data_IF_187049410654
#
_entry.id   IF_187049410654
#
_cell.length_a   1.000
_cell.length_b   1.000
_cell.length_c   1.000
_cell.angle_alpha   90.00
_cell.angle_beta   90.00
_cell.angle_gamma   90.00
#
_symmetry.space_group_name_H-M   'P 1'
#
loop_
_entity.id
_entity.type
_entity.pdbx_description
1 polymer ?
#
# COMPACT_ATOMS: atom_id res chain seq x y z
N UNK A 1 -17.92 -25.46 -6.23
CA UNK A 1 -18.43 -24.13 -6.66
C UNK A 1 -18.04 -22.69 -5.59
N UNK A 2 -17.03 -21.99 -5.97
CA UNK A 2 -16.66 -21.29 -5.09
C UNK A 2 -17.54 -20.34 -5.04
N UNK A 3 -18.20 -20.19 -3.61
CA UNK A 3 -19.02 -18.22 -3.96
C UNK A 3 -18.42 -17.08 -3.70
N UNK A 4 -17.63 -16.99 -5.06
CA UNK A 4 -16.84 -15.57 -4.92
C UNK A 4 -17.39 -14.89 -5.06
N UNK A 5 -17.53 -14.26 -4.07
CA UNK A 5 -18.12 -13.02 -3.38
C UNK A 5 -19.14 -12.05 -4.68
N UNK A 6 -20.12 -12.72 -4.48
CA UNK A 6 -21.29 -11.28 -5.38
C UNK A 6 -21.07 -10.17 -3.99
N UNK A 7 -20.86 -9.54 -4.20
CA UNK A 7 -21.21 -8.24 -3.73
C UNK A 7 -19.97 -7.01 -3.82
N UNK A 8 -18.40 -6.98 -3.85
CA UNK A 8 -17.82 -6.18 -4.09
C UNK A 8 -17.31 -5.80 -5.04
N UNK A 9 -18.23 -4.21 -5.79
CA UNK A 9 -18.22 -3.57 -6.79
C UNK A 9 -17.36 -3.00 -6.76
N UNK A 10 -17.31 -1.73 -5.36
CA UNK A 10 -17.28 -0.94 -4.90
C UNK A 10 -15.78 -0.58 -4.97
N UNK A 11 -15.49 0.67 -5.58
CA UNK A 11 -13.69 0.73 -5.54
C UNK A 11 -13.41 2.11 -5.13
N UNK A 12 -12.41 2.56 -4.58
CA UNK A 12 -11.92 3.93 -4.43
C UNK A 12 -10.10 4.20 -5.32
N UNK A 13 -10.71 5.60 -5.78
CA UNK A 13 -9.57 5.66 -6.24
C UNK A 13 -8.78 6.68 -5.53
N UNK A 14 -7.46 6.76 -5.22
CA UNK A 14 -6.91 7.69 -4.54
C UNK A 14 -5.27 7.96 -5.13
N UNK A 15 -4.82 9.62 -5.55
CA UNK A 15 -3.98 9.86 -6.33
C UNK A 15 -2.50 10.17 -5.54
N UNK A 16 -1.29 9.98 -5.52
CA UNK A 16 -0.39 10.40 -4.78
C UNK A 16 0.45 10.96 -5.75
N UNK A 17 1.59 11.85 -5.10
CA UNK A 17 2.23 12.72 -5.60
C UNK A 17 3.71 12.48 -5.05
N UNK A 18 4.63 11.73 -5.19
CA UNK A 18 5.71 11.40 -4.49
C UNK A 18 5.54 10.52 -3.25
N UNK A 19 4.44 10.06 -3.23
CA UNK A 19 3.78 8.43 -2.58
C UNK A 19 2.91 9.36 -1.18
N UNK A 20 3.03 10.85 -1.42
CA UNK A 20 1.77 11.55 -0.46
C UNK A 20 0.44 11.84 -1.17
N UNK A 21 -0.68 11.63 -0.44
CA UNK A 21 -1.84 12.16 -0.92
C UNK A 21 -2.13 13.27 -1.63
N UNK A 22 -2.60 13.53 -2.97
CA UNK A 22 -3.49 14.87 -3.34
C UNK A 22 -4.17 14.78 -3.72
N UNK A 23 -4.85 16.04 -3.28
CA UNK A 23 -6.67 16.09 -3.65
C UNK A 23 -6.68 16.17 -4.96
N UNK A 24 -7.94 15.52 -5.53
CA UNK A 24 -8.72 15.78 -7.08
C UNK A 24 -10.32 15.82 -7.26
N UNK A 25 -10.11 16.18 -8.21
CA UNK A 25 -11.82 16.08 -8.57
C UNK A 25 -12.09 15.11 -9.68
N UNK A 26 -13.05 14.46 -9.16
CA UNK A 26 -13.29 13.20 -10.55
C UNK A 26 -14.68 13.31 -10.69
N UNK A 27 -15.14 13.27 -12.26
CA UNK A 27 -16.31 13.06 -12.82
C UNK A 27 -16.76 14.60 -12.52
N UNK A 28 -16.18 15.82 -12.44
CA UNK A 28 -16.57 17.26 -12.34
C UNK A 28 -17.12 17.25 -10.89
N UNK A 29 -17.07 16.36 -9.91
CA UNK A 29 -18.06 16.84 -8.27
C UNK A 29 -16.67 17.26 -7.29
N UNK A 30 -16.72 17.66 -6.47
CA UNK A 30 -16.10 18.73 -5.39
C UNK A 30 -14.66 17.82 -5.15
N UNK A 31 -13.37 18.35 -4.89
CA UNK A 31 -12.29 17.97 -4.63
C UNK A 31 -12.40 17.73 -3.16
N UNK A 32 -11.46 16.14 -3.29
CA UNK A 32 -11.16 15.35 -2.39
C UNK A 32 -10.18 14.45 -2.64
N UNK A 33 -9.43 14.00 -1.10
CA UNK A 33 -8.77 13.16 -1.25
C UNK A 33 -8.49 11.50 -2.10
N UNK A 34 -10.03 11.55 -2.67
CA UNK A 34 -10.60 10.25 -2.71
C UNK A 34 -12.10 9.75 -3.52
N UNK A 35 -11.89 9.33 -4.43
CA UNK A 35 -13.23 9.33 -5.20
C UNK A 35 -13.42 7.39 -5.19
N UNK A 36 -14.89 7.28 -4.81
CA UNK A 36 -15.35 5.80 -4.95
C UNK A 36 -16.53 6.17 -5.80
N UNK A 37 -16.34 4.99 -6.24
CA UNK A 37 -17.14 4.22 -7.45
C UNK A 37 -17.17 2.51 -7.24
N UNK A 38 -18.48 2.52 -8.45
CA UNK A 38 -18.78 0.95 -8.83
C UNK A 38 -18.38 0.55 -9.96
N UNK A 39 -18.07 -0.85 -10.52
CA UNK A 39 -17.86 -1.27 -11.72
C UNK A 39 -18.55 -2.65 -11.55
N UNK A 40 -19.26 -2.87 -12.65
CA UNK A 40 -19.87 -4.21 -13.29
C UNK A 40 -18.99 -5.05 -13.87
N UNK A 41 -19.07 -6.37 -13.74
CA UNK A 41 -18.34 -7.13 -14.44
C UNK A 41 -18.02 -7.08 -16.28
N UNK A 42 -16.77 -6.92 -16.77
CA UNK A 42 -16.82 -6.68 -18.09
C UNK A 42 -17.12 -5.56 -18.56
N UNK A 43 -17.42 -5.07 -17.83
CA UNK A 43 -17.32 -3.49 -18.23
C UNK A 43 -15.82 -2.40 -17.86
N UNK A 44 -16.27 -1.21 -18.86
CA UNK A 44 -14.85 -0.70 -18.70
C UNK A 44 -15.32 1.10 -18.12
N UNK A 45 -14.92 1.37 -17.08
CA UNK A 45 -15.36 2.56 -16.70
C UNK A 45 -14.56 3.81 -17.15
N UNK A 46 -15.25 5.04 -17.57
CA UNK A 46 -13.92 6.44 -17.78
C UNK A 46 -14.44 7.47 -16.38
N UNK A 47 -13.18 7.97 -16.19
CA UNK A 47 -13.57 8.39 -14.86
C UNK A 47 -12.88 10.06 -15.20
N UNK A 48 -13.12 11.22 -15.32
CA UNK A 48 -12.64 12.07 -15.93
C UNK A 48 -11.64 12.69 -14.71
N UNK A 49 -10.04 12.86 -14.67
CA UNK A 49 -9.57 13.10 -13.36
C UNK A 49 -9.10 14.80 -13.61
N UNK A 50 -9.02 15.33 -12.37
CA UNK A 50 -8.62 16.96 -12.61
C UNK A 50 -8.03 17.27 -11.29
N UNK A 51 -6.45 17.43 -11.18
CA UNK A 51 -5.64 17.76 -10.24
C UNK A 51 -4.52 18.67 -10.82
N UNK A 52 -3.93 18.73 -9.82
CA UNK A 52 -2.67 19.97 -9.34
C UNK A 52 -1.87 19.01 -9.32
N UNK A 53 -0.51 18.33 -10.22
CA UNK A 53 0.63 18.08 -9.46
C UNK A 53 1.61 19.18 -8.83
N UNK A 54 2.06 18.93 -7.78
CA UNK A 54 3.27 19.43 -7.34
C UNK A 54 3.99 20.05 -8.40
N UNK A 55 4.95 21.38 -7.99
CA UNK A 55 5.68 22.13 -9.00
C UNK A 55 7.27 20.64 -8.87
N UNK A 56 7.98 20.26 -9.37
CA UNK A 56 8.93 19.21 -9.05
C UNK A 56 8.32 17.97 -8.83
N UNK A 57 7.54 17.25 -8.66
CA UNK A 57 7.18 16.08 -8.52
C UNK A 57 7.52 15.05 -9.60
N UNK A 58 8.08 14.29 -9.07
CA UNK A 58 9.18 13.07 -9.34
C UNK A 58 8.33 12.01 -9.94
N UNK A 59 7.00 11.33 -9.17
CA UNK A 59 6.02 9.79 -9.34
C UNK A 59 4.71 10.18 -9.25
N UNK A 60 3.84 10.23 -10.37
CA UNK A 60 2.39 10.21 -9.73
C UNK A 60 2.06 8.88 -9.67
N UNK A 61 1.45 8.29 -8.56
CA UNK A 61 1.21 6.88 -8.28
C UNK A 61 -0.97 6.99 -8.40
N UNK A 62 -1.72 6.30 -9.39
CA UNK A 62 -3.01 6.79 -9.16
C UNK A 62 -3.41 4.77 -8.37
N UNK A 63 -3.76 4.91 -7.28
CA UNK A 63 -4.35 3.45 -6.61
C UNK A 63 -5.67 3.33 -7.08
N UNK A 64 -5.89 1.87 -7.48
CA UNK A 64 -7.24 1.56 -7.15
C UNK A 64 -7.66 0.54 -6.05
N UNK A 65 -7.84 1.02 -4.94
CA UNK A 65 -8.23 -0.02 -3.65
C UNK A 65 -9.80 -0.81 -3.65
N UNK A 66 -9.94 -2.02 -3.99
CA UNK A 66 -11.12 -2.65 -4.16
C UNK A 66 -11.94 -2.64 -2.70
N UNK A 67 -12.97 -1.84 -2.29
CA UNK A 67 -13.90 -2.22 -1.26
C UNK A 67 -13.04 -1.42 0.54
N UNK A 68 -12.45 -0.12 0.15
CA UNK A 68 -11.47 0.49 1.01
C UNK A 68 -11.87 0.32 2.68
N UNK A 69 -13.34 1.01 2.16
CA UNK A 69 -13.78 1.29 3.91
C UNK A 69 -14.51 -0.30 4.57
N UNK A 70 -14.62 -1.49 3.64
CA UNK A 70 -15.22 -2.37 4.05
C UNK A 70 -14.15 -3.06 5.26
N UNK A 71 -15.08 -3.23 6.44
CA UNK A 71 -14.24 -3.75 7.67
C UNK A 71 -14.06 -5.61 7.63
N UNK A 72 -12.45 -5.80 7.06
CA UNK A 72 -13.35 -7.54 7.27
C UNK A 72 -12.82 -7.96 8.69
N UNK A 73 -13.88 -8.08 9.23
CA UNK A 73 -13.74 -8.87 10.78
C UNK A 73 -13.95 -10.19 10.54
N UNK A 74 -13.58 -10.92 9.55
CA UNK A 74 -13.10 -12.41 9.51
C UNK A 74 -11.46 -12.66 9.21
N UNK A 75 -11.09 -13.52 9.70
CA UNK A 75 -9.70 -14.35 9.54
C UNK A 75 -9.86 -15.01 8.20
N UNK A 76 -10.71 -15.22 7.56
CA UNK A 76 -10.94 -16.10 6.30
C UNK A 76 -9.79 -15.72 5.20
N UNK A 77 -8.69 -16.07 4.57
CA UNK A 77 -8.09 -15.69 3.81
C UNK A 77 -8.56 -15.40 2.29
N UNK A 78 -9.25 -16.60 2.26
CA UNK A 78 -9.70 -16.37 0.34
C UNK A 78 -10.52 -14.39 0.58
N UNK A 79 -10.70 -14.27 1.59
CA UNK A 79 -11.90 -13.03 1.47
C UNK A 79 -10.62 -11.89 1.34
N UNK A 80 -9.70 -12.38 2.38
CA UNK A 80 -8.54 -11.46 3.03
C UNK A 80 -7.56 -10.94 1.52
N UNK A 81 -7.48 -11.81 0.63
CA UNK A 81 -6.17 -12.18 -0.27
C UNK A 81 -7.12 -11.04 -1.62
N UNK A 82 -8.56 -11.11 -1.61
CA UNK A 82 -9.01 -10.60 -2.95
C UNK A 82 -8.94 -8.94 -2.28
N UNK A 83 -9.03 -8.70 -0.80
CA UNK A 83 -9.23 -7.50 -0.48
C UNK A 83 -7.34 -6.53 -0.63
N UNK A 84 -6.30 -7.58 -0.84
CA UNK A 84 -4.84 -7.32 -0.64
C UNK A 84 -4.65 -6.43 -1.86
N UNK A 85 -4.90 -7.12 -2.70
CA UNK A 85 -4.55 -6.43 -3.84
C UNK A 85 -4.55 -5.21 -4.32
N UNK A 86 -3.86 -3.75 -4.28
CA UNK A 86 -4.39 -2.15 -4.68
C UNK A 86 -3.67 -2.76 -5.92
N UNK A 87 -4.54 -1.99 -7.40
CA UNK A 87 -4.10 -2.22 -8.72
C UNK A 87 -3.50 -0.72 -8.53
N UNK A 88 -1.89 -0.45 -8.91
CA UNK A 88 -1.46 0.55 -9.06
C UNK A 88 -0.84 1.00 -10.66
N UNK A 89 -0.81 2.09 -10.71
CA UNK A 89 -0.66 2.94 -12.25
C UNK A 89 0.73 4.19 -12.02
N UNK A 90 1.93 3.60 -12.40
CA UNK A 90 2.81 4.92 -12.09
C UNK A 90 3.30 5.63 -13.18
N UNK A 91 3.54 6.61 -12.99
CA UNK A 91 4.04 7.70 -13.84
C UNK A 91 5.17 8.52 -13.44
N UNK A 92 6.22 8.49 -14.38
CA UNK A 92 7.60 8.51 -13.50
C UNK A 92 8.36 9.80 -14.65
N UNK A 93 8.29 10.99 -13.50
CA UNK A 93 9.18 11.90 -14.75
C UNK A 93 10.65 11.31 -14.51
N UNK A 94 10.95 11.65 -15.77
CA UNK A 94 12.72 11.54 -15.39
C UNK A 94 13.23 12.73 -15.47
N UNK A 95 13.79 12.54 -14.09
CA UNK A 95 14.51 14.03 -13.44
C UNK A 95 15.93 13.53 -12.92
N UNK A 96 16.83 14.12 -13.20
CA UNK A 96 18.19 13.63 -12.87
C UNK A 96 18.99 14.23 -11.68
N UNK A 97 17.77 14.60 -11.11
CA UNK A 97 18.36 15.31 -9.77
C UNK A 97 17.73 13.95 -8.67
N UNK A 98 18.49 13.45 -7.94
CA UNK A 98 18.92 12.59 -6.98
C UNK A 98 19.25 12.88 -5.72
N UNK A 99 17.99 13.56 -5.35
CA UNK A 99 17.55 13.71 -3.69
C UNK A 99 18.33 12.72 -2.96
N UNK A 100 19.17 12.76 -2.16
CA UNK A 100 19.66 11.42 -0.87
C UNK A 100 18.03 11.21 -0.27
N UNK A 101 17.95 9.97 -0.52
CA UNK A 101 16.33 9.18 0.08
C UNK A 101 17.39 8.59 1.47
N UNK A 102 16.96 8.82 3.31
CA UNK A 102 17.02 8.64 4.31
C UNK A 102 16.42 7.31 3.99
N UNK A 103 17.04 5.93 4.33
CA UNK A 103 16.38 5.12 4.83
C UNK A 103 16.24 4.32 6.15
N UNK A 104 15.02 4.08 6.90
CA UNK A 104 14.67 3.05 8.10
C UNK A 104 15.77 2.38 8.07
N UNK A 105 16.51 1.87 9.09
CA UNK A 105 16.99 0.84 9.33
C UNK A 105 16.11 -0.71 9.83
N UNK A 106 16.46 -1.57 9.47
CA UNK A 106 15.19 -2.56 10.14
C UNK A 106 16.11 -3.03 11.42
N UNK A 107 15.31 -3.53 12.13
CA UNK A 107 15.04 -4.41 13.50
C UNK A 107 16.59 -5.61 13.29
N UNK A 108 15.74 -6.10 12.41
CA UNK A 108 16.68 -7.61 11.73
C UNK A 108 16.40 -7.56 10.70
N UNK A 109 17.47 -7.97 10.12
CA UNK A 109 17.64 -9.14 9.28
C UNK A 109 17.55 -9.93 8.85
N UNK A 110 16.97 -11.18 8.06
CA UNK A 110 17.09 -12.87 7.80
C UNK A 110 16.54 -13.03 6.36
N UNK A 111 16.85 -14.26 6.30
CA UNK A 111 17.12 -15.65 4.88
C UNK A 111 15.90 -15.68 5.33
N UNK A 112 14.90 -16.09 6.20
CA UNK A 112 13.62 -16.62 6.22
C UNK A 112 12.54 -15.82 5.35
N UNK A 113 11.76 -16.69 5.12
CA UNK A 113 10.76 -16.66 4.24
C UNK A 113 9.63 -16.17 4.92
N UNK A 114 8.64 -15.02 4.47
CA UNK A 114 7.31 -14.07 4.98
C UNK A 114 6.32 -15.00 4.47
N UNK A 115 6.80 -15.78 2.72
CA UNK A 115 5.56 -16.11 2.32
C UNK A 115 5.11 -15.24 1.31
N UNK A 116 5.00 -13.84 1.94
CA UNK A 116 4.65 -12.60 1.23
C UNK A 116 5.75 -11.90 0.66
N UNK A 117 5.90 -10.89 0.33
CA UNK A 117 6.40 -9.40 -0.35
C UNK A 117 6.49 -8.39 0.97
N UNK A 118 5.12 -8.31 1.34
CA UNK A 118 4.60 -7.18 2.04
C UNK A 118 3.99 -7.97 3.39
N UNK A 119 3.94 -8.45 4.83
CA UNK A 119 3.62 -9.34 5.63
C UNK A 119 3.31 -8.44 6.80
N UNK A 120 2.19 -8.37 7.56
CA UNK A 120 2.45 -7.80 9.22
C UNK A 120 1.77 -8.66 9.92
N UNK A 121 2.42 -8.79 11.39
CA UNK A 121 2.50 -9.66 12.09
C UNK A 121 2.60 -9.30 13.78
N UNK A 122 1.77 -9.61 14.33
CA UNK A 122 2.29 -10.02 15.93
C UNK A 122 3.21 -10.36 16.63
N UNK A 123 4.43 -11.38 15.91
CA UNK A 123 5.57 -11.35 16.20
C UNK A 123 6.76 -11.31 15.75
N UNK A 124 7.38 -10.88 15.90
CA UNK A 124 9.34 -10.51 15.45
C UNK A 124 9.79 -10.98 14.05
N UNK A 125 9.26 -12.54 14.32
CA UNK A 125 9.01 -13.30 13.20
C UNK A 125 8.03 -14.24 13.43
N UNK A 126 7.57 -14.66 12.35
CA UNK A 126 7.09 -15.45 11.77
C UNK A 126 5.20 -15.71 10.73
N UNK A 127 4.38 -16.27 10.40
CA UNK A 127 3.98 -16.47 9.34
C UNK A 127 2.01 -16.08 9.62
N UNK A 128 1.89 -15.97 10.54
CA UNK A 128 0.64 -15.59 11.23
C UNK A 128 0.41 -14.07 10.53
N UNK A 129 -0.80 -13.87 9.91
CA UNK A 129 -1.03 -13.02 9.52
C UNK A 129 -1.92 -12.05 10.51
N UNK A 130 -1.91 -10.55 10.90
CA UNK A 130 -2.67 -9.59 12.00
C UNK A 130 -3.61 -9.38 10.83
N UNK A 131 -4.78 -10.09 10.88
CA UNK A 131 -5.78 -10.02 10.87
C UNK A 131 -6.41 -8.83 11.85
N UNK A 132 -6.94 -8.64 12.83
CA UNK A 132 -6.86 -7.52 14.36
C UNK A 132 -5.83 -7.67 15.20
N UNK A 133 -6.06 -5.93 15.31
CA UNK A 133 -5.28 -5.46 16.30
C UNK A 133 -6.12 -4.56 17.49
N UNK A 134 -5.47 -3.94 18.43
CA UNK A 134 -6.10 -3.17 19.47
C UNK A 134 -4.73 -1.71 18.99
N UNK A 135 -5.54 -0.55 19.17
CA UNK A 135 -4.49 0.79 18.81
C UNK A 135 -3.39 0.80 19.93
N UNK A 136 -2.33 0.94 19.41
CA UNK A 136 -0.92 1.11 19.96
C UNK A 136 -0.29 -0.34 20.61
N UNK A 137 -1.03 -1.53 19.76
CA UNK A 137 -0.38 -2.23 19.99
C UNK A 137 1.17 -2.54 19.23
N UNK A 138 2.20 -3.31 19.40
CA UNK A 138 3.37 -3.58 18.61
C UNK A 138 2.91 -4.24 17.59
N UNK A 139 3.54 -4.42 16.27
CA UNK A 139 3.58 -5.13 15.04
C UNK A 139 4.50 -5.06 14.50
N UNK A 140 4.93 -5.98 13.53
CA UNK A 140 6.15 -5.91 12.86
C UNK A 140 5.74 -6.61 11.00
N UNK A 141 6.22 -5.30 10.18
CA UNK A 141 6.01 -5.35 9.25
C UNK A 141 7.94 -6.42 8.64
N UNK A 142 7.30 -7.46 7.95
CA UNK A 142 8.43 -8.19 7.31
C UNK A 142 8.42 -7.39 6.18
N UNK A 143 9.02 -6.95 5.43
CA UNK A 143 9.51 -6.95 3.55
C UNK A 143 10.48 -8.40 3.42
N UNK A 144 10.18 -9.32 2.51
CA UNK A 144 10.70 -9.58 1.42
C UNK A 144 11.07 -9.33 0.00
N UNK A 145 12.38 -9.52 -0.36
CA UNK A 145 13.08 -9.20 -1.31
C UNK A 145 13.11 -10.40 -2.39
N UNK A 146 12.03 -11.02 -3.31
CA UNK A 146 12.81 -12.13 -3.99
C UNK A 146 13.64 -11.86 -5.13
N UNK A 147 14.13 -10.35 -5.20
CA UNK A 147 14.93 -10.40 -6.25
C UNK A 147 16.22 -10.55 -5.93
N UNK A 148 17.54 -11.02 -7.13
CA UNK A 148 18.65 -10.74 -6.86
C UNK A 148 19.44 -9.94 -6.57
N UNK A 149 18.81 -8.54 -7.11
CA UNK A 149 19.38 -7.13 -6.46
C UNK A 149 18.71 -6.44 -5.19
N UNK A 150 19.29 -5.53 -4.48
CA UNK A 150 18.86 -4.97 -3.19
C UNK A 150 17.79 -3.94 -4.27
N UNK A 151 16.42 -3.79 -3.43
CA UNK A 151 15.51 -3.29 -3.77
C UNK A 151 15.06 -2.18 -3.22
N UNK A 152 15.00 -0.78 -3.25
CA UNK A 152 14.50 0.01 -2.45
C UNK A 152 12.88 0.39 -2.34
N UNK A 153 12.36 0.62 -1.31
CA UNK A 153 10.79 0.71 -1.13
C UNK A 153 10.35 2.17 -1.02
N UNK A 154 9.29 2.75 -1.07
CA UNK A 154 8.23 3.50 -0.46
C UNK A 154 7.61 3.18 0.06
N UNK A 155 7.16 3.08 1.46
CA UNK A 155 6.59 2.65 2.37
C UNK A 155 5.46 3.81 3.13
N UNK A 156 4.08 3.17 2.62
CA UNK A 156 2.87 3.91 3.14
C UNK A 156 2.02 3.43 3.91
N UNK A 157 0.65 4.02 4.28
CA UNK A 157 -0.20 3.72 5.48
C UNK A 157 -1.56 4.22 4.91
N UNK A 158 -2.37 3.49 4.79
CA UNK A 158 -3.50 3.71 4.57
C UNK A 158 -4.19 2.92 5.94
N UNK A 159 -5.79 3.89 6.21
CA UNK A 159 -6.80 3.74 7.00
C UNK A 159 -7.95 3.85 5.98
N UNK A 160 -8.67 2.75 5.53
CA UNK A 160 -9.45 2.74 3.92
C UNK A 160 -9.17 3.42 2.67
N UNK A 161 -9.60 4.81 3.07
CA UNK A 161 -8.80 5.85 1.54
C UNK A 161 -7.67 6.68 2.10
N UNK A 162 -7.80 6.99 3.82
CA UNK A 162 -7.21 7.62 3.99
C UNK A 162 -5.45 7.35 4.43
N UNK A 163 -4.40 8.42 3.90
CA UNK A 163 -3.23 8.16 4.48
C UNK A 163 -2.86 8.88 5.59
N UNK A 164 -2.21 7.57 6.27
CA UNK A 164 -1.75 7.84 8.12
C UNK A 164 -0.34 7.70 7.81
N UNK A 165 0.00 7.87 9.30
CA UNK A 165 1.62 7.87 9.40
C UNK A 165 1.79 6.63 9.59
N UNK A 166 2.91 5.71 8.97
CA UNK A 166 4.20 5.06 8.82
C UNK A 166 4.88 5.47 9.89
N UNK A 167 4.96 5.11 11.26
CA UNK A 167 6.10 5.33 12.32
C UNK A 167 6.56 6.44 12.31
N UNK A 168 5.30 7.18 12.68
CA UNK A 168 5.46 9.36 12.49
C UNK A 168 5.73 9.60 11.09
N UNK A 169 5.97 9.08 10.14
CA UNK A 169 6.15 9.56 8.72
C UNK A 169 5.38 9.58 7.77
N UNK A 170 4.05 10.07 6.99
CA UNK A 170 3.66 9.81 6.50
C UNK A 170 4.14 9.16 4.57
N UNK A 171 5.48 9.10 4.52
CA UNK A 171 6.24 8.53 3.61
C UNK A 171 7.35 7.78 4.05
N UNK A 172 7.71 6.87 4.19
CA UNK A 172 9.25 6.00 4.53
C UNK A 172 9.71 5.80 3.72
N UNK A 173 11.31 4.83 3.68
CA UNK A 173 11.80 4.87 2.83
C UNK A 173 12.66 3.31 3.47
N UNK A 174 12.32 2.30 2.55
CA UNK A 174 13.64 0.98 3.06
C UNK A 174 13.98 0.51 2.11
N UNK A 175 15.67 -0.18 2.69
CA UNK A 175 16.26 -1.10 1.11
C UNK A 175 16.20 -2.46 1.38
N UNK A 176 16.07 -3.61 0.65
CA UNK A 176 16.17 -5.00 1.47
C UNK A 176 16.94 -5.35 0.19
N UNK A 177 17.84 -6.05 1.01
CA UNK A 177 18.92 -6.73 0.28
C UNK A 177 18.31 -8.51 -0.86
N UNK A 178 18.50 -8.66 -1.79
CA UNK A 178 18.27 -9.40 -2.52
C UNK A 178 18.10 -11.16 -1.72
N UNK A 179 16.89 -11.65 -1.46
CA UNK A 179 17.13 -12.72 -1.09
C UNK A 179 16.70 -12.87 0.50
N UNK A 180 16.79 -11.68 1.12
CA UNK A 180 16.34 -11.45 2.38
C UNK A 180 15.15 -10.30 2.69
N UNK A 181 14.53 -11.04 4.26
CA UNK A 181 13.57 -10.63 4.66
C UNK A 181 13.90 -9.49 5.83
N UNK A 182 13.37 -8.09 5.52
CA UNK A 182 13.70 -6.96 6.61
C UNK A 182 12.29 -7.25 7.16
N UNK A 183 12.98 -6.66 8.78
CA UNK A 183 12.16 -6.98 9.83
C UNK A 183 11.58 -5.34 10.53
N UNK A 184 10.79 -4.55 10.18
CA UNK A 184 10.52 -2.86 10.61
C UNK A 184 9.84 -3.10 11.75
N UNK A 185 9.10 -2.67 13.26
CA UNK A 185 8.70 -2.68 14.27
C UNK A 185 7.63 -1.42 13.59
N UNK A 186 6.57 -2.13 13.98
CA UNK A 186 4.79 -0.83 13.76
C UNK A 186 4.08 -0.17 14.75
N UNK A 187 4.15 0.63 14.85
CA UNK A 187 3.45 1.25 15.92
C UNK A 187 1.73 1.07 15.27
N UNK A 188 0.75 0.62 15.52
CA UNK A 188 -0.22 0.37 15.54
C UNK A 188 -0.99 1.62 15.51
N UNK A 189 -1.77 2.87 14.58
CA UNK A 189 -2.06 3.40 14.97
C UNK A 189 -3.43 3.73 16.18
N UNK A 190 -3.64 4.92 16.86
CA UNK A 190 -4.81 4.96 17.24
C UNK A 190 -5.66 5.45 16.09
N UNK A 191 -7.39 5.23 16.75
CA UNK A 191 -8.17 5.11 16.33
C UNK A 191 -9.50 5.15 17.23
N UNK A 192 -10.70 6.09 17.08
CA UNK A 192 -11.46 6.13 17.81
C UNK A 192 -12.57 5.58 17.49
N UNK A 193 -13.00 4.91 16.72
CA UNK A 193 -13.39 3.75 16.33
C UNK A 193 -12.70 2.71 15.14
N UNK A 194 -13.24 1.48 14.85
CA UNK A 194 -12.72 0.24 14.25
C UNK A 194 -12.31 1.17 12.22
N UNK A 195 -11.50 0.88 12.36
CA UNK A 195 -10.59 0.85 11.41
C UNK A 195 -9.93 -0.34 10.38
N UNK A 196 -9.83 0.03 9.33
CA UNK A 196 -9.08 -1.09 8.33
C UNK A 196 -7.31 -0.16 8.51
N UNK A 197 -6.46 -0.85 8.09
CA UNK A 197 -5.33 -0.46 8.13
C UNK A 197 -4.51 -1.28 7.60
N UNK A 198 -3.68 -1.23 6.51
CA UNK A 198 -2.67 -1.55 5.19
C UNK A 198 -1.96 -0.63 5.14
N UNK A 199 -0.48 -1.45 4.76
CA UNK A 199 0.70 -0.92 4.85
C UNK A 199 0.96 -1.18 3.57
N UNK A 200 1.59 -0.25 2.56
CA UNK A 200 1.68 -0.39 0.85
C UNK A 200 3.08 0.32 0.25
N UNK A 201 3.83 -0.66 -0.21
CA UNK A 201 5.48 -0.64 -0.44
C UNK A 201 5.12 -0.22 -2.09
N UNK A 202 5.71 0.64 -2.15
CA UNK A 202 6.23 1.01 -3.69
C UNK A 202 7.88 0.55 -4.39
N UNK A 203 8.14 -0.42 -4.77
CA UNK A 203 9.48 -0.75 -5.23
C UNK A 203 10.08 0.18 -6.47
N UNK A 204 11.59 0.72 -6.27
CA UNK A 204 12.31 0.97 -7.30
C UNK A 204 11.87 2.44 -7.19
N UNK A 205 11.41 3.46 -6.32
CA UNK A 205 10.71 4.70 -6.23
C UNK A 205 11.92 5.62 -7.17
N UNK A 206 11.11 6.55 -7.39
CA UNK A 206 11.37 7.61 -8.54
C UNK A 206 12.25 6.63 -9.67
N UNK A 207 12.65 5.61 -9.85
CA UNK A 207 13.45 4.91 -10.93
C UNK A 207 12.28 4.75 -12.18
N UNK A 208 12.74 4.37 -13.49
CA UNK A 208 11.70 3.95 -14.71
C UNK A 208 12.95 2.54 -14.42
N UNK A 209 11.71 1.35 -14.37
CA UNK A 209 12.13 -0.12 -14.46
C UNK A 209 12.24 0.04 -16.10
N UNK A 210 12.40 -1.01 -17.03
CA UNK A 210 12.03 -1.35 -18.44
C UNK A 210 9.93 -1.84 -18.09
N UNK A 211 9.90 -1.63 -19.06
CA UNK A 211 8.42 -1.86 -18.89
C UNK A 211 8.28 -3.39 -18.37
N UNK A 212 8.86 -4.22 -19.03
CA UNK A 212 9.05 -5.80 -19.11
C UNK A 212 9.62 -6.16 -17.37
N UNK A 213 9.89 -5.35 -17.05
CA UNK A 213 10.09 -5.28 -15.30
C UNK A 213 9.39 -5.32 -14.30
N UNK A 214 7.72 -5.12 -15.24
CA UNK A 214 6.67 -5.22 -14.38
C UNK A 214 6.77 -3.91 -12.66
N UNK A 215 7.44 -3.31 -12.42
CA UNK A 215 7.82 -2.35 -10.84
C UNK A 215 6.90 -1.15 -11.11
N UNK A 216 6.99 -0.36 -12.80
CA UNK A 216 6.07 0.80 -12.89
C UNK A 216 4.62 0.76 -12.80
N UNK A 217 4.39 -0.94 -12.47
CA UNK A 217 2.80 -0.95 -12.98
C UNK A 217 2.49 -1.97 -11.25
N UNK A 218 3.12 -2.10 -10.61
CA UNK A 218 3.25 -2.42 -8.95
C UNK A 218 3.16 -1.89 -8.03
N UNK A 219 2.52 -2.40 -6.77
CA UNK A 219 2.77 -1.86 -5.45
C UNK A 219 2.34 -3.17 -4.30
N UNK A 220 3.37 -3.86 -3.45
CA UNK A 220 2.41 -5.13 -2.75
C UNK A 220 2.15 -4.07 -1.74
N UNK A 221 1.25 -5.15 -0.73
CA UNK A 221 0.83 -4.62 0.10
C UNK A 221 0.36 -5.53 1.23
N UNK A 222 0.11 -5.36 2.82
CA UNK A 222 0.34 -6.33 3.60
C UNK A 222 -1.71 -6.73 2.86
N UNK A 223 -1.91 -7.68 4.16
CA UNK A 223 -3.39 -7.76 4.25
C UNK A 223 -4.10 -6.88 5.41
N UNK A 224 -4.95 -6.53 5.10
CA UNK A 224 -5.88 -5.57 5.84
C UNK A 224 -5.85 -6.29 7.35
N UNK A 225 -5.36 -5.01 8.34
CA UNK A 225 -5.94 -5.56 9.67
C UNK A 225 -6.70 -4.73 10.00
N UNK A 226 -7.80 -4.74 10.95
CA UNK A 226 -9.12 -4.12 11.83
C UNK A 226 -8.10 -3.72 12.55
N UNK A 227 -8.23 -2.40 12.95
CA UNK A 227 -7.42 -2.02 14.37
C UNK A 227 -8.73 -1.64 14.71
N UNK A 228 -8.82 -1.94 16.30
CA UNK A 228 -9.75 -1.40 17.24
C UNK A 228 -9.57 -0.50 18.14
N UNK A 229 -10.03 0.46 19.08
CA UNK A 229 -9.73 1.11 19.80
C UNK A 229 -8.97 0.70 21.17
#
# INVERSE_FOLDING_TARGET
MSKFIRGLNRYSLVILSDFQTIPFKADNKKRSDSYTFTMDKNTVKKIQLEFESPPNHRELSLLIIPEAEFQLETENIDIGSGLQDIITLRYIKNNPNHQHIEHLSPLQTTGELSGEEAFLTSKEQGNKILFKSKANEKAFLQVFNANNKSLDYAVVAFSGTKQVKFNNKTVSFISVKGGSTNIYGVNIPKVREKQNYQIVLFPSPYKTSKIEDGFNNRSYSTFRTLIEP
#
